data_IF_825448439269
#
_entry.id   IF_825448439269
#
_cell.length_a   1.000
_cell.length_b   1.000
_cell.length_c   1.000
_cell.angle_alpha   90.00
_cell.angle_beta   90.00
_cell.angle_gamma   90.00
#
_symmetry.space_group_name_H-M   'P 1'
#
loop_
_entity.id
_entity.type
_entity.pdbx_description
1 polymer ?
#
# COMPACT_ATOMS: atom_id res chain seq x y z
N UNK A 1 -12.13 -5.79 47.42
CA UNK A 1 -11.14 -6.21 46.72
C UNK A 1 -10.72 -6.04 45.79
N UNK A 2 -10.30 -5.15 45.07
CA UNK A 2 -9.97 -5.05 43.09
C UNK A 2 -9.34 -6.41 42.64
N UNK A 3 -10.46 -6.83 42.02
CA UNK A 3 -10.23 -8.18 40.78
C UNK A 3 -8.63 -8.00 40.22
N UNK A 4 -8.62 -9.24 39.85
CA UNK A 4 -6.53 -9.06 39.34
C UNK A 4 -6.84 -8.69 37.92
N UNK A 5 -8.54 -9.20 37.39
CA UNK A 5 -8.99 -8.22 36.36
C UNK A 5 -9.15 -6.77 36.33
N UNK A 6 -9.20 -5.99 36.62
CA UNK A 6 -9.85 -5.12 37.49
C UNK A 6 -7.89 -4.04 37.30
N UNK A 7 -7.04 -4.78 37.65
CA UNK A 7 -5.73 -4.61 37.95
C UNK A 7 -5.05 -4.54 36.44
N UNK A 8 -5.53 -5.84 35.85
CA UNK A 8 -4.41 -5.95 34.70
C UNK A 8 -4.95 -4.54 33.53
N UNK A 9 -6.59 -4.42 33.30
CA UNK A 9 -7.13 -3.68 32.92
C UNK A 9 -6.38 -2.38 33.18
N UNK A 10 -6.37 -1.65 34.97
CA UNK A 10 -5.60 -0.65 35.12
C UNK A 10 -4.36 -0.97 34.10
N UNK A 11 -3.69 -1.89 34.14
CA UNK A 11 -1.85 -1.55 33.68
C UNK A 11 -2.10 -1.53 32.54
N UNK A 12 -2.88 -1.80 31.49
CA UNK A 12 -3.23 -1.84 30.23
C UNK A 12 -3.22 -0.67 29.83
N UNK A 13 -4.08 0.41 30.40
CA UNK A 13 -4.83 1.54 30.21
C UNK A 13 -3.79 2.61 30.54
N UNK A 14 -3.06 2.32 32.18
CA UNK A 14 -1.44 2.88 32.05
C UNK A 14 -0.71 2.70 30.84
N UNK A 15 -0.29 1.28 30.37
CA UNK A 15 0.80 1.44 29.39
C UNK A 15 0.55 1.97 28.51
N UNK A 16 -1.01 2.28 27.98
CA UNK A 16 -1.39 2.93 26.87
C UNK A 16 -1.46 4.12 26.99
N UNK A 17 -1.82 5.04 28.49
CA UNK A 17 -1.41 6.24 28.83
C UNK A 17 -0.19 7.01 28.62
N UNK A 18 1.14 6.02 29.16
CA UNK A 18 2.53 6.17 28.75
C UNK A 18 2.84 5.95 27.27
N UNK A 19 2.53 5.01 26.48
CA UNK A 19 3.07 4.98 25.50
C UNK A 19 2.19 6.50 24.64
N UNK A 20 0.89 6.94 24.40
CA UNK A 20 0.45 8.52 24.63
C UNK A 20 1.65 9.46 24.54
N UNK A 21 2.12 9.77 26.46
CA UNK A 21 2.36 10.58 26.72
C UNK A 21 4.37 10.56 26.22
N UNK A 22 4.31 9.53 25.83
CA UNK A 22 6.04 9.44 24.99
C UNK A 22 6.20 9.76 23.73
N UNK A 23 5.16 9.49 23.23
CA UNK A 23 4.83 9.74 21.53
C UNK A 23 4.40 11.35 21.46
N UNK A 24 4.09 11.97 22.56
CA UNK A 24 3.50 13.02 22.31
C UNK A 24 4.99 13.95 23.04
N UNK A 25 5.60 13.62 23.21
CA UNK A 25 6.94 13.97 24.22
C UNK A 25 7.77 13.86 22.50
N UNK A 26 7.87 13.03 21.96
CA UNK A 26 9.09 12.83 21.10
C UNK A 26 8.35 13.82 19.89
N UNK A 27 7.20 13.71 19.96
CA UNK A 27 6.30 14.87 18.54
C UNK A 27 6.82 16.12 19.03
N UNK A 28 7.01 16.86 20.27
CA UNK A 28 7.12 17.94 20.85
C UNK A 28 8.81 18.20 20.51
N UNK A 29 9.67 17.07 21.00
CA UNK A 29 11.24 17.15 20.44
C UNK A 29 11.31 17.42 19.24
N UNK A 30 10.80 16.68 18.38
CA UNK A 30 11.22 16.79 17.05
C UNK A 30 10.25 18.12 16.65
N UNK A 31 9.75 18.90 16.82
CA UNK A 31 9.57 20.00 16.80
C UNK A 31 10.36 21.12 17.05
N UNK A 32 10.52 20.76 18.14
CA UNK A 32 11.83 21.85 19.02
C UNK A 32 12.89 22.05 17.83
N UNK A 33 13.60 20.66 17.68
CA UNK A 33 14.90 20.35 16.71
C UNK A 33 14.70 20.93 15.36
N UNK A 34 13.81 20.70 15.30
CA UNK A 34 13.25 21.33 13.45
C UNK A 34 13.43 22.59 13.28
N UNK A 35 13.48 23.56 14.35
CA UNK A 35 13.18 24.87 14.65
C UNK A 35 14.68 25.52 13.67
N UNK A 36 14.76 26.72 12.50
CA UNK A 36 15.70 27.06 11.77
C UNK A 36 16.46 27.93 12.68
N UNK A 37 16.07 28.30 13.91
CA UNK A 37 16.83 29.48 14.84
C UNK A 37 17.74 28.81 16.37
N UNK A 38 16.90 28.18 15.89
CA UNK A 38 17.70 26.90 17.50
C UNK A 38 18.90 26.07 17.17
N UNK A 39 19.45 26.59 16.27
CA UNK A 39 21.06 25.98 15.65
C UNK A 39 21.64 27.22 16.11
N UNK A 40 21.12 28.41 15.42
CA UNK A 40 22.02 29.33 15.98
C UNK A 40 21.86 29.83 17.09
N UNK A 41 21.25 29.75 18.21
CA UNK A 41 21.00 30.25 19.07
C UNK A 41 21.44 29.58 20.41
N UNK A 42 22.11 28.05 20.09
CA UNK A 42 22.88 27.27 20.75
C UNK A 42 24.61 27.24 20.49
N UNK A 43 24.78 28.08 19.08
CA UNK A 43 26.12 28.63 19.01
C UNK A 43 26.69 29.52 19.41
N UNK A 44 25.86 30.03 20.70
CA UNK A 44 26.91 30.79 22.01
C UNK A 44 28.02 30.34 22.17
N UNK A 45 29.20 31.21 22.11
CA UNK A 45 30.35 30.71 22.02
C UNK A 45 30.79 30.99 23.70
N UNK A 46 30.22 30.76 24.55
CA UNK A 46 30.37 30.35 26.20
C UNK A 46 30.29 29.25 26.74
N UNK A 47 29.67 28.05 26.47
CA UNK A 47 29.55 26.87 27.09
C UNK A 47 30.54 25.67 26.24
N UNK A 48 31.84 25.57 26.95
CA UNK A 48 32.60 24.28 26.71
C UNK A 48 32.33 22.97 27.38
N UNK A 49 30.95 22.76 27.20
CA UNK A 49 30.50 21.85 28.07
C UNK A 49 29.73 20.85 26.70
N UNK A 50 30.42 19.51 27.13
CA UNK A 50 29.70 18.15 26.48
C UNK A 50 28.85 18.30 26.45
N UNK A 51 27.30 18.56 26.74
CA UNK A 51 26.24 19.45 27.14
C UNK A 51 26.04 19.59 25.23
N UNK A 52 26.75 20.33 25.27
CA UNK A 52 26.48 21.46 23.97
C UNK A 52 26.84 20.03 22.30
N UNK A 53 27.76 19.29 22.21
CA UNK A 53 28.54 18.58 21.70
C UNK A 53 27.29 17.68 21.56
N UNK A 54 26.51 17.25 22.38
CA UNK A 54 25.19 16.33 22.66
C UNK A 54 23.95 16.91 21.43
N UNK A 55 24.02 18.15 22.39
CA UNK A 55 22.77 19.13 21.57
C UNK A 55 22.73 18.94 20.07
N UNK A 56 24.09 19.96 19.41
CA UNK A 56 24.74 19.75 17.89
C UNK A 56 24.31 19.03 17.23
N UNK A 57 24.91 17.69 17.68
CA UNK A 57 24.75 16.51 17.13
C UNK A 57 23.28 15.74 16.37
N UNK A 58 22.24 16.28 17.93
CA UNK A 58 20.91 15.99 17.83
C UNK A 58 20.51 16.81 16.94
N UNK A 59 20.74 17.72 16.36
CA UNK A 59 20.05 19.02 15.60
C UNK A 59 20.53 18.33 14.02
N UNK A 60 21.99 18.73 14.25
CA UNK A 60 22.21 17.70 12.86
C UNK A 60 21.62 16.81 12.53
N UNK A 61 21.41 15.55 13.44
CA UNK A 61 20.64 14.02 13.22
C UNK A 61 18.96 14.79 12.60
N UNK A 62 18.87 15.52 13.09
CA UNK A 62 17.70 15.83 12.98
C UNK A 62 17.25 16.63 11.49
N UNK A 63 18.08 17.57 10.89
CA UNK A 63 18.53 18.18 10.09
C UNK A 63 18.79 16.63 8.49
N UNK A 64 19.19 16.03 8.90
CA UNK A 64 19.78 15.20 7.61
C UNK A 64 18.66 14.24 7.67
N UNK A 65 17.33 13.87 8.93
CA UNK A 65 15.57 13.38 8.59
C UNK A 65 15.57 14.20 8.03
N UNK A 66 14.98 15.63 8.92
CA UNK A 66 13.91 16.15 7.87
C UNK A 66 14.25 16.67 6.43
N UNK A 67 15.82 16.85 5.77
CA UNK A 67 15.85 16.85 4.13
C UNK A 67 15.83 15.03 3.88
N UNK A 68 16.51 14.50 4.59
CA UNK A 68 15.67 13.21 3.89
C UNK A 68 14.46 12.99 4.11
N UNK A 69 13.15 13.26 4.96
CA UNK A 69 12.23 13.14 4.38
C UNK A 69 11.29 14.20 3.66
N UNK A 70 11.83 15.72 3.14
CA UNK A 70 11.59 16.22 2.04
C UNK A 70 11.83 15.37 0.81
N UNK A 71 13.19 14.96 0.57
CA UNK A 71 13.72 14.03 -0.87
C UNK A 71 12.29 13.06 -0.82
N UNK A 72 12.17 12.09 0.01
CA UNK A 72 11.13 10.83 -0.04
C UNK A 72 10.09 11.82 -0.48
N UNK A 73 9.29 12.73 0.47
CA UNK A 73 7.83 13.25 -0.07
C UNK A 73 7.83 13.78 -1.30
N UNK A 74 8.79 14.36 -1.97
CA UNK A 74 9.08 15.36 -3.49
C UNK A 74 8.98 14.22 -4.25
N UNK A 75 10.47 13.62 -3.92
CA UNK A 75 10.45 12.73 -5.29
C UNK A 75 9.69 11.52 -5.48
N UNK A 76 9.84 10.88 -3.95
CA UNK A 76 8.90 9.64 -4.29
C UNK A 76 9.56 8.19 -4.49
N UNK A 77 10.74 8.07 -5.39
CA UNK A 77 11.43 7.14 -5.38
C UNK A 77 13.02 7.67 -5.05
N UNK A 78 13.30 7.24 -3.82
CA UNK A 78 15.10 7.62 -2.96
C UNK A 78 15.58 5.87 -3.08
N UNK A 79 17.10 6.18 -3.10
CA UNK A 79 17.83 5.16 -3.34
C UNK A 79 18.53 5.17 -2.02
N UNK A 80 18.64 4.58 -0.76
CA UNK A 80 19.99 4.17 -0.12
C UNK A 80 20.70 2.95 -0.15
N UNK A 81 21.76 2.81 0.76
CA UNK A 81 22.49 1.96 1.16
C UNK A 81 22.21 0.98 2.13
N UNK A 82 21.99 -0.36 1.25
CA UNK A 82 22.07 -1.35 2.90
C UNK A 82 22.88 -2.24 2.95
N UNK A 83 23.40 -2.99 3.87
CA UNK A 83 24.42 -3.80 4.37
C UNK A 83 23.87 -5.45 4.58
N UNK A 84 23.66 -6.00 3.59
CA UNK A 84 23.12 -7.23 4.18
C UNK A 84 24.18 -8.15 5.55
N UNK A 85 23.75 -8.42 6.88
CA UNK A 85 24.50 -8.81 7.50
C UNK A 85 25.18 -10.30 7.33
N UNK A 86 24.65 -10.97 6.70
CA UNK A 86 25.42 -12.15 5.82
C UNK A 86 26.66 -12.36 5.50
N UNK A 87 27.56 -13.34 6.68
CA UNK A 87 29.10 -12.87 5.83
C UNK A 87 29.53 -13.49 4.61
N UNK A 88 28.57 -14.10 3.59
CA UNK A 88 28.41 -15.12 3.08
C UNK A 88 27.96 -14.12 1.73
N UNK A 89 27.52 -12.87 2.18
CA UNK A 89 26.72 -12.13 1.02
C UNK A 89 27.67 -11.72 0.00
N UNK A 90 26.98 -11.99 -1.37
CA UNK A 90 27.78 -11.28 -2.34
C UNK A 90 28.10 -9.47 -1.94
N UNK A 91 29.51 -9.46 -2.52
CA UNK A 91 30.11 -7.69 -2.59
C UNK A 91 29.75 -7.66 -1.34
N UNK A 92 30.47 -8.15 -0.15
CA UNK A 92 30.88 -7.78 1.16
C UNK A 92 29.66 -7.43 1.69
N UNK A 93 28.36 -8.10 1.44
CA UNK A 93 26.91 -7.29 1.36
C UNK A 93 26.23 -6.30 1.48
N UNK A 94 27.34 -5.50 -0.31
CA UNK A 94 26.85 -3.89 -0.35
C UNK A 94 25.47 -4.14 -1.44
N UNK A 95 24.66 -3.98 -0.84
CA UNK A 95 22.87 -3.85 -1.27
C UNK A 95 22.73 -2.63 -1.96
N UNK A 96 22.17 -1.88 -2.84
CA UNK A 96 21.54 -1.06 -3.35
C UNK A 96 19.88 -1.10 -2.96
N UNK A 97 19.69 -0.15 -1.71
CA UNK A 97 18.03 -0.14 -1.31
C UNK A 97 17.36 1.07 -2.79
N UNK A 98 16.35 0.91 -3.08
CA UNK A 98 15.28 1.95 -3.67
C UNK A 98 14.12 1.79 -2.82
N UNK A 99 13.89 2.35 -2.23
CA UNK A 99 12.07 3.03 -1.87
C UNK A 99 11.42 3.79 -2.66
N UNK A 100 10.14 3.39 -2.61
CA UNK A 100 9.27 3.69 -3.57
C UNK A 100 7.98 4.31 -2.44
N UNK A 101 7.66 5.77 -2.44
CA UNK A 101 6.49 5.96 -1.67
C UNK A 101 5.64 6.82 -2.34
N UNK A 102 4.42 6.01 -2.47
CA UNK A 102 3.16 6.72 -2.91
C UNK A 102 2.46 7.02 -1.81
N UNK A 103 1.85 8.11 -1.77
CA UNK A 103 0.99 9.02 -1.28
C UNK A 103 -0.38 9.49 -2.01
N UNK A 104 -1.49 8.77 -1.19
CA UNK A 104 -3.14 9.02 -1.94
C UNK A 104 -3.94 9.48 -0.68
N UNK A 105 -4.60 9.90 -0.82
CA UNK A 105 -5.74 10.92 -0.25
C UNK A 105 -4.99 11.52 1.59
N UNK A 106 -4.05 11.87 1.15
CA UNK A 106 -2.95 12.88 1.91
C UNK A 106 -2.52 11.98 3.02
N UNK A 107 -2.33 10.56 2.82
CA UNK A 107 -1.70 9.70 3.40
C UNK A 107 -0.44 9.00 2.50
N UNK A 108 1.07 8.57 3.11
CA UNK A 108 1.37 7.68 2.65
C UNK A 108 1.07 6.32 2.67
N UNK A 109 1.03 5.80 1.20
CA UNK A 109 1.14 3.75 2.08
C UNK A 109 2.14 3.27 2.47
N UNK A 110 2.22 2.39 2.76
CA UNK A 110 3.48 0.90 3.00
C UNK A 110 4.59 1.59 1.96
N UNK A 111 5.87 1.54 2.42
CA UNK A 111 7.01 2.32 0.87
C UNK A 111 7.43 0.83 0.60
N UNK A 112 7.66 1.16 -0.23
CA UNK A 112 7.62 -0.57 -1.31
C UNK A 112 9.17 -0.39 -1.37
N UNK A 113 10.25 -1.63 -1.39
CA UNK A 113 11.44 -1.91 -1.54
C UNK A 113 11.84 -2.21 -2.49
N UNK A 114 12.49 -2.18 -3.07
CA UNK A 114 13.32 -2.95 -3.94
C UNK A 114 14.97 -3.37 -3.85
N UNK A 115 15.44 -4.10 -3.42
CA UNK A 115 16.69 -4.29 -3.35
C UNK A 115 17.92 -4.85 -4.23
N UNK A 116 18.63 -4.31 -4.84
CA UNK A 116 19.60 -4.18 -6.23
C UNK A 116 21.29 -4.83 -5.75
N UNK A 117 21.38 -6.08 -6.48
CA UNK A 117 22.77 -6.66 -5.73
C UNK A 117 23.68 -5.93 -7.62
N UNK A 118 24.73 -5.49 -7.68
CA UNK A 118 25.55 -5.59 -8.64
C UNK A 118 26.27 -7.06 -8.87
N UNK A 119 26.20 -7.71 -10.13
CA UNK A 119 26.89 -8.31 -10.48
C UNK A 119 28.48 -7.78 -11.50
N UNK A 120 29.62 -8.51 -11.37
CA UNK A 120 30.88 -7.99 -12.39
C UNK A 120 30.77 -9.17 -13.37
N UNK A 121 30.48 -8.75 -14.73
CA UNK A 121 30.07 -9.66 -16.12
C UNK A 121 31.38 -8.43 -16.77
N UNK A 122 32.27 -9.15 -17.34
CA UNK A 122 33.23 -8.70 -18.38
C UNK A 122 33.79 -7.19 -17.82
N UNK A 123 34.19 -6.78 -17.12
CA UNK A 123 34.29 -5.77 -16.41
C UNK A 123 33.72 -4.69 -15.35
N UNK A 124 31.68 -4.73 -16.50
CA UNK A 124 31.03 -3.95 -16.23
C UNK A 124 30.21 -4.33 -15.16
N UNK A 125 29.97 -3.45 -14.34
CA UNK A 125 29.19 -3.58 -12.86
C UNK A 125 27.52 -3.50 -13.38
N UNK A 126 26.93 -4.57 -13.70
CA UNK A 126 25.18 -4.84 -14.14
C UNK A 126 24.52 -4.69 -12.72
N UNK A 127 23.76 -4.40 -12.79
CA UNK A 127 22.44 -4.57 -11.32
C UNK A 127 21.05 -5.22 -11.74
N UNK A 128 21.15 -6.13 -10.65
CA UNK A 128 19.95 -7.51 -10.28
C UNK A 128 19.14 -6.75 -9.52
N UNK A 129 18.09 -7.52 -9.82
CA UNK A 129 16.81 -7.08 -8.32
C UNK A 129 17.55 -8.38 -7.42
N UNK A 130 17.53 -8.33 -6.07
CA UNK A 130 17.92 -9.56 -5.22
C UNK A 130 16.25 -9.87 -4.52
N UNK A 131 15.88 -8.67 -4.32
CA UNK A 131 14.78 -8.75 -3.50
C UNK A 131 14.17 -7.94 -3.51
N UNK A 132 12.39 -7.63 -3.46
CA UNK A 132 11.45 -6.74 -3.40
C UNK A 132 9.84 -7.24 -2.62
N UNK A 133 9.59 -5.75 -2.26
CA UNK A 133 8.01 -6.03 -1.85
C UNK A 133 6.79 -5.69 -2.43
N UNK A 134 7.30 -5.32 -3.69
CA UNK A 134 6.29 -4.78 -4.92
C UNK A 134 5.14 -6.17 -5.16
N UNK A 135 3.75 -5.93 -4.88
CA UNK A 135 3.02 -6.59 -5.40
C UNK A 135 3.00 -7.48 -6.76
N UNK A 136 2.47 -8.99 -6.47
CA UNK A 136 2.69 -9.81 -8.30
C UNK A 136 1.84 -9.54 -9.29
N UNK A 137 0.67 -8.63 -8.69
CA UNK A 137 0.26 -8.08 -9.91
C UNK A 137 0.68 -6.87 -11.37
N UNK A 138 1.95 -6.24 -10.56
CA UNK A 138 2.65 -5.63 -11.39
C UNK A 138 4.16 -5.70 -12.01
N UNK A 139 4.01 -5.41 -13.32
CA UNK A 139 5.02 -6.58 -14.25
C UNK A 139 6.42 -6.13 -13.87
N UNK A 140 6.79 -6.63 -12.65
CA UNK A 140 8.26 -6.07 -12.33
C UNK A 140 9.29 -6.50 -13.55
N UNK A 141 8.85 -7.34 -13.91
CA UNK A 141 10.17 -8.60 -14.63
C UNK A 141 9.63 -7.51 -15.95
N UNK A 142 9.36 -7.49 -16.65
CA UNK A 142 9.01 -6.59 -18.14
C UNK A 142 9.27 -5.38 -17.67
N UNK A 143 9.24 -4.62 -16.73
CA UNK A 143 10.62 -3.10 -16.47
C UNK A 143 11.67 -3.60 -16.28
N UNK A 144 12.35 -4.40 -15.60
CA UNK A 144 13.65 -5.26 -14.99
C UNK A 144 14.22 -5.45 -16.81
N UNK A 145 13.49 -6.15 -17.41
CA UNK A 145 14.17 -6.40 -18.95
C UNK A 145 14.13 -4.95 -20.20
N UNK A 146 13.27 -4.16 -19.56
CA UNK A 146 13.71 -3.14 -20.15
C UNK A 146 14.41 -1.82 -19.94
N UNK A 147 14.65 -2.07 -18.59
CA UNK A 147 15.61 -0.90 -18.02
C UNK A 147 17.24 -1.10 -17.16
N UNK A 148 16.87 -2.61 -16.80
CA UNK A 148 17.92 -2.87 -16.23
C UNK A 148 18.46 -4.24 -17.13
N UNK A 149 18.64 -4.05 -18.21
CA UNK A 149 19.41 -5.41 -18.96
C UNK A 149 20.58 -5.97 -18.43
N UNK A 150 20.40 -7.57 -18.24
CA UNK A 150 21.35 -8.21 -17.60
C UNK A 150 22.21 -8.69 -18.59
N UNK A 151 22.14 -9.14 -19.49
CA UNK A 151 22.96 -9.60 -21.26
C UNK A 151 22.49 -8.80 -22.28
N UNK A 152 23.01 -8.20 -23.18
CA UNK A 152 23.14 -7.93 -24.36
C UNK A 152 23.17 -9.26 -25.04
N UNK A 153 21.92 -9.29 -25.83
CA UNK A 153 21.83 -11.00 -26.95
C UNK A 153 22.62 -10.01 -28.15
N UNK A 154 22.99 -8.79 -28.32
CA UNK A 154 24.06 -8.26 -29.26
C UNK A 154 25.32 -7.87 -28.34
N UNK A 155 26.65 -8.52 -28.79
CA UNK A 155 27.85 -8.32 -28.31
C UNK A 155 28.47 -6.84 -28.21
N UNK A 156 27.71 -6.04 -29.01
CA UNK A 156 28.26 -5.13 -29.28
C UNK A 156 28.09 -3.63 -28.77
N UNK A 157 27.09 -3.51 -27.90
CA UNK A 157 26.70 -2.55 -27.76
C UNK A 157 26.38 -2.91 -25.96
N UNK A 158 27.06 -2.30 -24.70
CA UNK A 158 26.72 -2.20 -23.35
C UNK A 158 25.66 -1.85 -23.02
N UNK A 159 24.89 -2.94 -21.92
CA UNK A 159 23.59 -2.26 -21.97
C UNK A 159 23.69 -1.31 -20.55
N UNK A 160 23.39 -0.38 -21.40
CA UNK A 160 23.17 1.05 -20.57
C UNK A 160 21.80 1.12 -19.70
N UNK A 161 22.04 0.90 -18.01
CA UNK A 161 21.05 0.67 -17.22
C UNK A 161 20.74 1.89 -16.66
N UNK A 162 19.32 2.36 -16.91
CA UNK A 162 18.40 3.35 -16.38
C UNK A 162 17.55 3.16 -15.44
N UNK A 163 18.20 3.30 -13.77
CA UNK A 163 17.30 3.22 -12.58
C UNK A 163 16.67 4.21 -12.64
N UNK A 164 16.98 5.53 -13.16
CA UNK A 164 15.47 6.81 -13.01
C UNK A 164 14.89 6.00 -13.66
N UNK A 165 14.96 6.25 -15.20
CA UNK A 165 13.49 5.03 -15.42
C UNK A 165 12.56 3.98 -15.10
N UNK A 166 13.43 3.26 -14.69
CA UNK A 166 13.08 2.05 -13.82
C UNK A 166 12.30 2.48 -12.45
N UNK A 167 12.50 3.15 -11.63
CA UNK A 167 12.00 3.87 -10.66
C UNK A 167 10.96 4.86 -11.03
N UNK A 168 10.86 5.73 -12.26
CA UNK A 168 9.57 6.51 -12.27
C UNK A 168 8.95 5.68 -12.97
N UNK A 169 8.64 4.91 -13.87
CA UNK A 169 7.92 3.63 -14.58
C UNK A 169 7.57 2.74 -13.22
N UNK A 170 8.44 2.03 -12.62
CA UNK A 170 7.78 1.26 -11.09
C UNK A 170 6.47 2.40 -10.05
N UNK A 171 6.86 3.11 -9.63
CA UNK A 171 6.35 4.17 -9.05
C UNK A 171 4.77 4.05 -10.12
N UNK A 172 5.11 5.00 -11.21
CA UNK A 172 3.83 5.29 -11.77
C UNK A 172 2.48 4.46 -12.34
N UNK A 173 3.22 2.94 -11.73
CA UNK A 173 2.69 1.45 -12.25
C UNK A 173 1.55 1.51 -10.61
N UNK A 174 2.75 1.58 -9.47
CA UNK A 174 2.81 1.37 -8.30
C UNK A 174 0.74 2.85 -7.82
N UNK A 175 1.42 3.81 -8.16
CA UNK A 175 0.22 5.07 -8.05
C UNK A 175 -0.64 4.60 -8.85
N UNK A 176 -0.84 4.20 -10.19
CA UNK A 176 -2.01 4.17 -10.90
C UNK A 176 -3.10 2.71 -10.15
N UNK A 177 -2.27 1.45 -9.74
CA UNK A 177 -2.89 0.77 -9.22
C UNK A 177 -3.29 1.15 -8.22
N UNK A 178 -2.87 1.54 -6.84
CA UNK A 178 -3.42 1.75 -5.89
C UNK A 178 -4.67 3.02 -5.95
N UNK A 179 -4.57 4.45 -6.62
CA UNK A 179 -5.67 5.05 -7.67
C UNK A 179 -6.99 4.16 -8.50
N UNK A 180 -6.57 3.04 -8.81
CA UNK A 180 -7.93 2.27 -9.30
C UNK A 180 -8.20 1.03 -8.10
N UNK A 181 -7.78 0.96 -6.99
CA UNK A 181 -8.27 0.68 -5.82
C UNK A 181 -8.89 1.40 -4.78
N UNK A 182 -8.49 3.04 -4.65
CA UNK A 182 -9.15 3.98 -4.05
C UNK A 182 -10.57 4.10 -5.12
N UNK A 183 -10.42 3.89 -6.28
CA UNK A 183 -11.29 4.50 -7.56
C UNK A 183 -12.36 3.64 -7.20
N UNK A 184 -12.32 2.04 -6.47
CA UNK A 184 -13.38 0.97 -6.23
C UNK A 184 -13.43 0.97 -4.98
N UNK A 185 -12.67 1.57 -4.02
CA UNK A 185 -13.51 1.77 -2.69
C UNK A 185 -14.73 2.95 -2.93
N UNK A 186 -14.41 3.62 -3.38
CA UNK A 186 -15.38 5.21 -3.83
C UNK A 186 -16.75 4.45 -4.42
N UNK A 187 -16.28 3.86 -5.50
CA UNK A 187 -17.42 2.71 -6.54
C UNK A 187 -18.29 1.93 -5.05
N UNK A 188 -17.78 1.17 -4.40
CA UNK A 188 -18.45 0.82 -3.28
C UNK A 188 -19.05 1.45 -2.33
N UNK A 189 -18.76 2.93 -2.08
CA UNK A 189 -18.75 3.77 -1.28
C UNK A 189 -20.53 4.58 -1.70
N UNK A 190 -20.28 4.73 -3.01
CA UNK A 190 -21.61 4.96 -4.07
C UNK A 190 -22.43 3.97 -4.42
N UNK A 191 -22.08 2.82 -4.10
CA UNK A 191 -22.86 1.38 -4.02
C UNK A 191 -23.50 1.55 -2.65
N UNK A 192 -23.29 2.12 -1.71
CA UNK A 192 -23.66 1.55 -0.60
C UNK A 192 -23.14 0.45 -0.07
N UNK A 193 -22.54 -0.18 -0.72
CA UNK A 193 -21.80 -1.48 -0.09
C UNK A 193 -21.27 -1.75 1.11
N UNK A 194 -20.57 -0.17 1.49
CA UNK A 194 -19.95 -0.25 3.00
C UNK A 194 -20.16 -0.45 3.84
N UNK A 195 -21.15 -0.58 4.34
CA UNK A 195 -21.96 -1.22 5.59
C UNK A 195 -22.10 -2.85 5.78
N UNK A 196 -21.98 -3.77 4.63
CA UNK A 196 -21.76 -5.18 4.64
C UNK A 196 -20.81 -6.00 5.18
N UNK A 197 -20.00 -5.21 4.76
CA UNK A 197 -18.59 -5.67 5.33
C UNK A 197 -18.26 -5.22 7.29
N UNK A 198 -18.67 -3.99 7.62
CA UNK A 198 -18.34 -3.69 8.67
C UNK A 198 -18.94 -4.48 9.46
N UNK A 199 -19.94 -5.09 9.71
CA UNK A 199 -20.76 -6.03 10.60
C UNK A 199 -20.20 -7.08 10.20
N UNK A 200 -19.12 -8.14 9.42
CA UNK A 200 -18.32 -8.93 9.99
C UNK A 200 -17.26 -8.77 10.10
N UNK A 201 -16.94 -7.62 9.81
CA UNK A 201 -14.96 -7.35 10.35
C UNK A 201 -14.97 -6.42 12.05
N UNK A 202 -15.80 -5.95 12.27
CA UNK A 202 -15.95 -5.31 13.73
C UNK A 202 -15.88 -6.47 14.81
N UNK A 203 -16.28 -7.79 14.32
CA UNK A 203 -15.73 -9.16 15.07
C UNK A 203 -14.21 -9.83 14.81
N UNK A 204 -13.65 -8.92 13.86
CA UNK A 204 -12.38 -9.95 13.70
C UNK A 204 -10.78 -9.16 13.74
N UNK A 205 -11.23 -7.83 14.39
CA UNK A 205 -10.08 -7.23 14.84
C UNK A 205 -9.71 -7.18 15.72
N UNK A 206 -10.23 -7.85 16.73
CA UNK A 206 -9.84 -8.46 17.95
C UNK A 206 -9.54 -10.02 17.90
N UNK A 207 -8.53 -10.58 17.57
CA UNK A 207 -7.92 -11.58 18.12
C UNK A 207 -6.38 -12.18 17.05
N UNK A 208 -5.67 -11.51 17.39
CA UNK A 208 -4.34 -12.30 17.22
C UNK A 208 -3.73 -12.56 18.43
N UNK A 209 -4.12 -13.56 19.36
CA UNK A 209 -3.27 -14.41 20.50
C UNK A 209 -3.99 -15.24 21.07
N UNK A 210 -3.70 -16.31 20.92
CA UNK A 210 -4.01 -17.50 21.50
C UNK A 210 -5.22 -18.22 21.62
N UNK A 211 -5.61 -19.28 20.63
CA UNK A 211 -6.82 -19.85 20.50
C UNK A 211 -6.52 -21.49 21.09
N UNK A 212 -6.58 -21.64 22.14
CA UNK A 212 -6.67 -22.57 22.55
C UNK A 212 -7.83 -24.11 22.17
N UNK A 213 -7.24 -24.77 21.03
CA UNK A 213 -8.00 -25.66 21.07
C UNK A 213 -9.18 -26.77 22.10
N UNK A 214 -10.43 -26.31 21.86
CA UNK A 214 -11.90 -26.89 22.28
C UNK A 214 -12.48 -27.79 21.17
N UNK A 215 -11.97 -28.75 20.81
CA UNK A 215 -12.44 -29.56 20.55
C UNK A 215 -13.69 -30.27 20.83
N UNK A 216 -14.51 -29.72 21.31
CA UNK A 216 -16.16 -30.87 21.74
C UNK A 216 -17.04 -30.23 22.15
N UNK A 217 -17.92 -30.56 21.11
CA UNK A 217 -19.49 -30.71 20.95
C UNK A 217 -20.11 -29.37 20.90
N UNK A 218 -21.09 -29.40 19.88
CA UNK A 218 -22.61 -29.49 20.10
C UNK A 218 -22.83 -29.19 18.64
N UNK A 219 -23.31 -29.70 18.39
CA UNK A 219 -24.33 -30.51 17.03
C UNK A 219 -25.89 -30.11 17.54
N UNK A 220 -26.22 -28.89 15.90
CA UNK A 220 -26.78 -27.95 16.37
C UNK A 220 -26.87 -28.06 14.24
N UNK A 221 -28.16 -29.12 13.81
CA UNK A 221 -28.55 -29.48 12.82
C UNK A 221 -29.78 -28.36 12.30
N UNK A 222 -28.88 -26.94 12.03
CA UNK A 222 -30.10 -25.96 11.49
C UNK A 222 -29.41 -25.49 10.07
N UNK A 223 -29.76 -26.98 9.05
CA UNK A 223 -29.30 -26.15 8.09
C UNK A 223 -30.49 -25.84 7.20
N UNK A 224 -31.01 -24.17 7.54
CA UNK A 224 -32.19 -23.46 6.87
C UNK A 224 -31.41 -23.08 5.66
N UNK A 225 -31.43 -23.74 4.07
CA UNK A 225 -31.32 -22.97 2.94
C UNK A 225 -32.52 -21.96 3.29
N UNK A 226 -32.21 -20.71 3.63
CA UNK A 226 -33.15 -19.83 3.20
C UNK A 226 -32.72 -19.01 1.69
N UNK A 227 -33.67 -19.70 0.71
CA UNK A 227 -33.72 -19.23 -0.62
C UNK A 227 -34.43 -17.63 -0.46
N UNK A 228 -33.24 -16.83 -0.23
CA UNK A 228 -33.90 -15.37 -0.31
C UNK A 228 -34.92 -14.85 -1.41
N UNK A 229 -36.09 -14.72 -1.07
CA UNK A 229 -37.01 -14.90 -1.86
C UNK A 229 -36.40 -12.82 -2.54
N UNK A 230 -36.98 -12.63 -2.92
CA UNK A 230 -36.04 -11.24 -3.87
C UNK A 230 -37.58 -10.95 -3.72
N UNK A 231 -37.44 -10.27 -2.88
CA UNK A 231 -38.74 -8.99 -3.43
C UNK A 231 -38.52 -8.20 -4.35
N UNK A 232 -39.35 -8.18 -5.06
CA UNK A 232 -39.21 -6.86 -6.28
C UNK A 232 -39.25 -5.45 -5.96
N UNK A 233 -38.04 -5.17 -5.60
CA UNK A 233 -37.67 -4.25 -4.82
C UNK A 233 -36.70 -3.27 -6.02
N UNK A 234 -36.28 -1.78 -6.11
CA UNK A 234 -35.38 -1.06 -6.95
C UNK A 234 -34.51 -2.04 -7.72
N UNK A 235 -33.69 -1.73 -8.41
CA UNK A 235 -33.11 -2.49 -8.84
C UNK A 235 -31.52 -1.94 -8.09
N UNK A 236 -30.65 -2.81 -7.00
CA UNK A 236 -29.83 -2.18 -6.46
C UNK A 236 -28.38 -2.78 -6.71
N UNK A 237 -26.80 -2.50 -6.63
CA UNK A 237 -26.30 -3.55 -6.96
C UNK A 237 -26.09 -4.23 -5.31
N UNK A 238 -25.90 -4.95 -5.36
CA UNK A 238 -25.37 -6.60 -4.51
C UNK A 238 -24.00 -6.61 -4.65
N UNK A 239 -23.27 -6.45 -5.46
CA UNK A 239 -21.62 -7.06 -5.02
C UNK A 239 -20.87 -6.43 -6.00
N UNK A 240 -20.03 -5.63 -5.84
CA UNK A 240 -18.94 -5.17 -6.39
C UNK A 240 -17.31 -6.46 -6.23
N UNK A 241 -17.16 -7.05 -6.95
CA UNK A 241 -15.64 -8.02 -7.21
C UNK A 241 -14.62 -7.52 -8.18
N UNK A 242 -13.16 -7.67 -7.55
CA UNK A 242 -12.67 -7.24 -8.52
C UNK A 242 -11.38 -8.19 -8.11
N UNK A 243 -10.28 -8.04 -9.49
CA UNK A 243 -9.33 -8.77 -8.98
C UNK A 243 -7.76 -8.34 -8.81
N UNK A 244 -6.78 -8.76 -8.28
CA UNK A 244 -5.89 -8.13 -7.72
C UNK A 244 -5.37 -7.01 -8.07
N UNK A 245 -5.03 -6.54 -9.54
CA UNK A 245 -4.74 -5.74 -10.31
C UNK A 245 -5.52 -4.71 -10.78
N UNK A 246 -7.40 -4.90 -10.01
CA UNK A 246 -8.34 -3.98 -10.57
C UNK A 246 -8.57 -3.77 -12.47
N UNK A 247 -7.70 -4.87 -12.98
CA UNK A 247 -8.57 -4.73 -14.06
C UNK A 247 -9.49 -5.27 -14.70
N UNK A 248 -9.96 -5.94 -14.05
CA UNK A 248 -11.33 -6.41 -14.45
C UNK A 248 -12.00 -6.30 -13.15
N UNK A 249 -13.34 -5.69 -13.04
CA UNK A 249 -14.22 -5.50 -11.97
C UNK A 249 -16.05 -6.52 -12.66
N UNK A 250 -16.21 -6.85 -11.37
CA UNK A 250 -17.70 -7.82 -11.96
C UNK A 250 -18.59 -7.00 -10.70
N UNK A 251 -19.44 -6.24 -11.76
CA UNK A 251 -20.70 -6.03 -11.08
C UNK A 251 -22.29 -7.04 -10.77
N UNK A 252 -22.40 -7.01 -9.37
CA UNK A 252 -23.88 -7.86 -9.36
C UNK A 252 -24.51 -7.37 -8.96
N UNK A 253 -26.31 -6.92 -9.61
CA UNK A 253 -27.13 -6.66 -9.49
C UNK A 253 -28.26 -8.07 -8.89
N UNK A 254 -29.55 -7.08 -7.82
CA UNK A 254 -30.45 -7.72 -6.60
C UNK A 254 -31.23 -8.71 -7.94
N UNK A 255 -31.30 -8.07 -9.27
CA UNK A 255 -32.05 -8.78 -10.68
C UNK A 255 -31.43 -10.00 -11.08
N UNK A 256 -30.29 -10.24 -10.58
CA UNK A 256 -29.34 -11.29 -10.87
C UNK A 256 -28.51 -11.23 -12.36
N UNK A 257 -28.51 -9.63 -12.79
CA UNK A 257 -28.24 -9.28 -13.88
C UNK A 257 -26.21 -9.34 -13.06
N UNK A 258 -25.32 -9.55 -14.11
CA UNK A 258 -24.08 -9.65 -13.94
C UNK A 258 -22.85 -8.61 -15.31
N UNK A 259 -22.27 -7.54 -15.13
CA UNK A 259 -21.50 -6.94 -15.47
C UNK A 259 -20.11 -7.06 -15.74
N UNK A 260 -18.98 -7.66 -16.36
CA UNK A 260 -17.45 -7.90 -16.26
C UNK A 260 -17.54 -6.59 -16.84
N UNK A 261 -16.16 -6.09 -16.64
CA UNK A 261 -15.68 -4.60 -17.19
C UNK A 261 -13.98 -5.13 -17.08
N UNK A 262 -13.67 -4.53 -18.46
CA UNK A 262 -11.92 -4.64 -17.92
C UNK A 262 -12.00 -3.26 -18.00
N UNK A 263 -11.20 -2.22 -17.23
CA UNK A 263 -10.50 -1.67 -16.51
C UNK A 263 -8.57 -1.23 -17.60
N UNK A 264 -8.41 -0.16 -17.75
CA UNK A 264 -6.96 -0.17 -18.32
C UNK A 264 -5.91 0.34 -17.30
N UNK A 265 -5.17 1.10 -17.45
CA UNK A 265 -4.15 1.21 -16.71
C UNK A 265 -4.56 2.49 -15.40
N UNK A 266 -4.83 3.40 -16.37
CA UNK A 266 -5.33 4.74 -16.01
C UNK A 266 -6.49 4.61 -15.79
N UNK A 267 -7.53 3.08 -15.12
CA UNK A 267 -8.70 3.27 -14.56
C UNK A 267 -9.90 3.79 -15.73
N UNK A 268 -9.82 3.56 -16.54
CA UNK A 268 -10.68 3.45 -17.46
C UNK A 268 -11.06 2.14 -18.07
N UNK A 269 -12.68 2.26 -18.25
CA UNK A 269 -13.09 0.55 -19.01
C UNK A 269 -13.16 0.93 -20.05
N UNK A 270 -12.91 0.40 -20.54
CA UNK A 270 -12.57 0.05 -22.30
C UNK A 270 -13.39 -0.93 -22.91
N UNK A 271 -13.79 -2.31 -22.13
CA UNK A 271 -14.77 -2.99 -22.33
C UNK A 271 -15.62 -3.33 -21.14
N UNK A 272 -17.10 -3.54 -21.43
CA UNK A 272 -18.04 -4.26 -20.88
C UNK A 272 -18.70 -4.85 -21.45
N UNK A 273 -19.27 -6.61 -20.27
CA UNK A 273 -20.43 -6.76 -20.84
C UNK A 273 -21.56 -7.34 -19.73
N UNK A 274 -22.67 -7.06 -20.15
CA UNK A 274 -23.76 -6.90 -19.28
C UNK A 274 -24.35 -7.87 -19.85
N UNK A 275 -25.01 -9.05 -18.38
CA UNK A 275 -25.87 -10.14 -19.07
C UNK A 275 -27.01 -9.68 -17.88
N UNK A 276 -28.06 -10.01 -19.04
CA UNK A 276 -29.76 -9.85 -18.05
C UNK A 276 -29.84 -11.05 -17.56
N UNK A 277 -30.74 -11.57 -16.63
CA UNK A 277 -31.18 -12.39 -15.87
C UNK A 277 -31.00 -14.02 -16.69
N UNK A 278 -31.55 -13.59 -18.03
CA UNK A 278 -31.83 -14.71 -19.00
C UNK A 278 -30.53 -15.23 -19.90
N UNK A 279 -29.43 -14.22 -19.41
CA UNK A 279 -28.34 -14.40 -19.99
C UNK A 279 -28.05 -13.99 -21.41
N UNK A 280 -29.06 -13.20 -21.71
CA UNK A 280 -29.10 -12.59 -23.28
C UNK A 280 -27.96 -11.17 -22.83
N UNK A 281 -27.31 -10.83 -23.80
CA UNK A 281 -26.42 -9.70 -23.40
C UNK A 281 -27.17 -8.46 -23.49
N UNK A 282 -26.63 -7.58 -22.90
CA UNK A 282 -27.34 -6.30 -22.76
C UNK A 282 -26.40 -5.36 -23.44
N UNK A 283 -26.50 -4.63 -24.68
CA UNK A 283 -25.57 -4.00 -25.48
C UNK A 283 -25.28 -2.34 -24.74
N UNK A 284 -27.40 -2.22 -24.36
CA UNK A 284 -26.99 -0.84 -24.22
C UNK A 284 -26.61 -0.21 -22.64
N UNK A 285 -26.53 -1.03 -21.78
CA UNK A 285 -26.00 -1.31 -20.30
C UNK A 285 -24.37 -1.56 -20.34
N UNK A 286 -23.59 -2.02 -21.51
CA UNK A 286 -22.30 -2.57 -21.60
C UNK A 286 -21.91 -0.78 -22.40
N UNK A 287 -22.35 -0.36 -22.70
CA UNK A 287 -22.29 1.07 -23.80
C UNK A 287 -22.49 1.94 -22.50
N UNK A 288 -23.18 1.73 -21.84
CA UNK A 288 -22.95 3.39 -20.15
C UNK A 288 -22.02 2.81 -19.54
N UNK A 289 -21.95 2.01 -19.35
CA UNK A 289 -20.65 1.64 -18.44
C UNK A 289 -19.01 1.89 -18.77
N UNK A 290 -18.80 2.14 -20.16
CA UNK A 290 -17.51 2.50 -20.63
C UNK A 290 -17.45 4.11 -20.13
N UNK A 291 -16.18 4.09 -19.81
CA UNK A 291 -15.44 5.18 -19.20
C UNK A 291 -14.66 5.43 -17.53
N UNK A 292 -14.50 6.33 -16.86
CA UNK A 292 -13.51 6.30 -15.53
C UNK A 292 -14.34 5.52 -14.89
N UNK A 293 -13.86 4.76 -13.98
CA UNK A 293 -14.34 3.89 -12.50
C UNK A 293 -15.33 4.80 -11.88
N UNK A 294 -14.91 6.05 -11.99
CA UNK A 294 -15.49 7.08 -10.87
C UNK A 294 -17.19 7.29 -11.38
N UNK A 295 -18.10 7.75 -10.73
CA UNK A 295 -19.36 7.93 -11.65
C UNK A 295 -19.83 6.92 -12.34
N UNK A 296 -19.25 5.73 -12.33
CA UNK A 296 -19.92 4.34 -13.36
C UNK A 296 -21.09 4.16 -12.29
N UNK A 297 -21.44 4.37 -10.81
CA UNK A 297 -23.05 4.08 -10.50
C UNK A 297 -23.80 4.86 -10.91
N UNK A 298 -23.64 6.35 -11.14
CA UNK A 298 -24.32 7.06 -12.09
C UNK A 298 -24.68 6.90 -13.59
N UNK A 299 -23.77 6.32 -13.78
CA UNK A 299 -23.96 5.89 -15.58
C UNK A 299 -25.14 5.17 -15.47
N UNK A 300 -24.65 3.73 -14.62
CA UNK A 300 -25.85 2.72 -14.38
C UNK A 300 -26.88 3.14 -14.01
N UNK A 301 -26.97 4.00 -13.33
CA UNK A 301 -28.61 3.93 -12.96
C UNK A 301 -29.33 5.60 -14.19
N UNK A 302 -28.80 6.20 -15.11
CA UNK A 302 -29.10 6.69 -16.22
C UNK A 302 -29.46 5.94 -17.08
#
# INVERSE_FOLDING_TARGET
MATIDDLDADISDLHARIATLQAHRSNLASVLLSQPHLSARLQTPKQTNSSADLSHSAIEKQLKRNLENVYRACAGVTAYKVKDPDPNAINNGNVLGVSIDVAIGGRFVETYHVLLNWRSKDGARLLKIHKHTIPPCIPLQQLVNKWLPTSGKDADVDPEQDLVSFGRLLRKELVSWHMRLNAVEELKKEAGLKGQRSKAANDSEIETTGKILNAFVSDDESSSDAEEDVEDGPVRILDIECDAAVRQITITWTDRRMAVMNTTKDGRIEKAVCRTRDGTRDVAMGRKAIGTIGGLVRRLKA
#
